data_IF_902482413482
#
_entry.id   IF_902482413482
#
_cell.length_a   1.000
_cell.length_b   1.000
_cell.length_c   1.000
_cell.angle_alpha   90.00
_cell.angle_beta   90.00
_cell.angle_gamma   90.00
#
_symmetry.space_group_name_H-M   'P 1'
#
loop_
_entity.id
_entity.type
_entity.pdbx_description
1 polymer ?
#
# COMPACT_ATOMS: atom_id res chain seq x y z
N UNK A 1 -14.84 3.77 4.29
CA UNK A 1 -15.65 4.17 5.53
C UNK A 1 -15.20 5.64 6.29
N UNK A 2 -16.36 6.52 5.90
CA UNK A 2 -16.17 7.59 6.72
C UNK A 2 -16.81 8.00 7.87
N UNK A 3 -15.99 7.67 9.21
CA UNK A 3 -16.57 7.55 10.26
C UNK A 3 -16.34 9.07 10.58
N UNK A 4 -17.45 10.49 10.54
CA UNK A 4 -16.84 11.74 11.31
C UNK A 4 -17.31 11.98 12.35
N UNK A 5 -17.06 10.72 13.20
CA UNK A 5 -16.96 10.94 14.72
C UNK A 5 -15.70 11.28 15.50
N UNK A 6 -15.92 12.71 16.68
CA UNK A 6 -14.54 12.51 17.14
C UNK A 6 -14.14 11.86 18.34
N UNK A 7 -15.58 11.17 18.82
CA UNK A 7 -15.72 10.08 19.96
C UNK A 7 -14.20 8.90 19.00
N UNK A 8 -13.24 8.41 20.10
CA UNK A 8 -12.42 7.16 20.09
C UNK A 8 -13.11 5.52 20.20
N UNK A 9 -13.84 5.88 20.90
CA UNK A 9 -15.09 4.44 20.91
C UNK A 9 -15.80 4.16 19.69
N UNK A 10 -16.16 4.90 19.67
CA UNK A 10 -17.28 4.87 17.97
C UNK A 10 -16.21 4.78 16.57
N UNK A 11 -14.95 5.41 16.51
CA UNK A 11 -14.04 5.14 15.64
C UNK A 11 -13.44 3.45 15.67
N UNK A 12 -13.06 3.04 16.97
CA UNK A 12 -12.76 1.76 17.25
C UNK A 12 -13.66 0.66 16.84
N UNK A 13 -14.84 0.74 17.40
CA UNK A 13 -15.87 -0.20 16.89
C UNK A 13 -16.34 0.16 15.18
N UNK A 14 -16.44 0.52 14.87
CA UNK A 14 -15.79 0.61 13.02
C UNK A 14 -15.08 0.06 12.30
N UNK A 15 -13.78 0.23 13.12
CA UNK A 15 -12.73 -0.17 12.46
C UNK A 15 -13.17 -2.02 12.30
N UNK A 16 -13.56 -2.43 13.66
CA UNK A 16 -13.54 -3.72 13.88
C UNK A 16 -14.73 -4.67 13.13
N UNK A 17 -16.12 -3.59 12.85
CA UNK A 17 -17.21 -4.09 12.40
C UNK A 17 -17.45 -3.26 11.53
N UNK A 18 -16.09 -3.76 10.44
CA UNK A 18 -16.42 -2.94 8.65
C UNK A 18 -16.69 -4.14 8.14
N UNK A 19 -17.47 -3.58 7.20
CA UNK A 19 -18.46 -5.06 5.83
C UNK A 19 -17.40 -5.05 5.01
N UNK A 20 -17.35 -6.59 4.38
CA UNK A 20 -15.89 -6.87 3.79
C UNK A 20 -15.78 -5.86 2.31
N UNK A 21 -16.91 -5.54 1.73
CA UNK A 21 -16.68 -4.79 0.51
C UNK A 21 -16.18 -3.29 1.01
N UNK A 22 -16.13 -2.71 2.32
CA UNK A 22 -15.32 -1.31 2.84
C UNK A 22 -14.46 -1.86 3.21
N UNK A 23 -13.49 -3.04 3.65
CA UNK A 23 -12.15 -3.22 4.33
C UNK A 23 -11.48 -3.54 3.01
N UNK A 24 -11.50 -3.40 1.60
CA UNK A 24 -10.55 -2.88 0.42
C UNK A 24 -10.36 -1.76 0.94
N UNK A 25 -10.39 -0.82 1.70
CA UNK A 25 -9.82 0.76 1.62
C UNK A 25 -9.06 0.76 2.91
N UNK A 26 -9.26 -0.56 3.54
CA UNK A 26 -8.16 -0.63 4.84
C UNK A 26 -6.98 -1.53 4.19
N UNK A 27 -6.86 -2.28 3.49
CA UNK A 27 -5.69 -3.19 3.10
C UNK A 27 -5.46 -2.30 2.41
N UNK A 28 -5.48 -1.45 2.38
CA UNK A 28 -4.00 -0.27 1.24
C UNK A 28 -2.65 0.11 1.96
N UNK A 29 -1.59 -0.24 1.22
CA UNK A 29 -0.53 0.21 1.26
C UNK A 29 0.50 1.17 0.53
N UNK A 30 1.30 1.39 0.86
CA UNK A 30 2.05 2.42 -0.60
C UNK A 30 2.69 1.80 -1.15
N UNK A 31 2.81 2.48 -2.57
CA UNK A 31 3.35 1.58 -3.71
C UNK A 31 4.81 2.33 -3.77
N UNK A 32 6.20 1.70 -3.87
CA UNK A 32 7.36 1.86 -4.14
C UNK A 32 7.64 3.20 -5.48
N UNK A 33 8.55 3.92 -5.06
CA UNK A 33 8.77 5.36 -6.11
C UNK A 33 8.78 5.10 -6.99
N UNK A 34 9.71 4.06 -7.80
CA UNK A 34 9.66 3.45 -9.10
C UNK A 34 8.19 2.96 -9.88
N UNK A 35 6.99 2.41 -8.88
CA UNK A 35 5.62 2.15 -9.20
C UNK A 35 5.18 3.28 -9.41
N UNK A 36 5.31 4.06 -8.43
CA UNK A 36 4.18 5.28 -8.13
C UNK A 36 4.68 6.25 -9.80
N UNK A 37 6.16 6.31 -10.34
CA UNK A 37 6.20 6.78 -11.19
C UNK A 37 5.98 5.83 -12.61
N UNK A 38 5.56 4.59 -12.77
CA UNK A 38 5.29 4.23 -13.87
C UNK A 38 3.97 4.22 -13.89
N UNK A 39 2.54 4.63 -12.82
CA UNK A 39 1.60 3.98 -12.95
C UNK A 39 0.67 5.45 -12.14
N UNK A 40 1.32 6.31 -11.87
CA UNK A 40 0.81 7.79 -11.11
C UNK A 40 0.61 7.80 -9.99
N UNK A 41 0.53 6.10 -9.24
CA UNK A 41 -0.12 6.28 -7.86
C UNK A 41 0.50 6.04 -6.91
N UNK A 42 0.19 6.62 -5.53
CA UNK A 42 0.76 6.51 -4.12
C UNK A 42 0.48 5.58 -3.58
N UNK A 43 -0.60 4.77 -3.46
CA UNK A 43 -1.56 3.46 -2.81
C UNK A 43 -2.12 2.88 -3.29
N UNK A 44 -2.43 1.79 -3.38
CA UNK A 44 -3.27 0.66 -3.68
C UNK A 44 -3.39 -0.43 -2.57
N UNK A 45 -4.90 -1.02 -2.35
CA UNK A 45 -5.27 -2.53 -1.67
C UNK A 45 -3.84 -3.32 -2.26
N UNK A 46 -3.56 -3.81 -1.30
CA UNK A 46 -2.62 -5.43 -1.75
C UNK A 46 -3.63 -6.57 -1.79
N UNK A 47 -3.33 -7.45 -2.98
CA UNK A 47 -4.02 -8.71 -3.07
C UNK A 47 -3.01 -9.85 -2.88
N UNK A 48 -3.58 -10.57 -3.16
CA UNK A 48 -2.51 -12.41 -3.23
C UNK A 48 -1.67 -12.28 -4.55
N UNK A 49 -0.23 -12.27 -4.16
CA UNK A 49 0.51 -12.32 -5.23
C UNK A 49 0.99 -10.70 -5.76
N UNK A 50 0.90 -10.50 -5.08
CA UNK A 50 1.32 -8.79 -5.65
C UNK A 50 2.65 -8.97 -4.50
N UNK A 51 4.26 -8.12 -5.17
CA UNK A 51 5.29 -8.66 -5.08
C UNK A 51 4.99 -7.23 -3.43
N UNK A 52 6.23 -7.88 -2.88
CA UNK A 52 5.95 -6.20 -1.36
C UNK A 52 7.15 -6.69 -0.71
N UNK A 53 7.86 -5.46 -0.32
CA UNK A 53 9.22 -5.39 0.74
C UNK A 53 8.83 -4.84 1.88
N UNK A 54 9.07 -5.21 2.99
CA UNK A 54 8.78 -5.05 4.85
C UNK A 54 9.84 -4.00 4.61
N UNK A 55 8.97 -2.65 5.19
CA UNK A 55 10.08 -1.73 5.97
C UNK A 55 10.24 -1.40 7.16
N UNK A 56 9.50 -2.47 7.91
CA UNK A 56 9.61 -2.52 9.61
C UNK A 56 9.58 -3.50 10.06
N UNK A 57 10.12 -3.90 11.08
CA UNK A 57 9.72 -5.03 12.13
C UNK A 57 11.46 -5.84 11.65
N UNK A 58 11.59 -7.07 12.49
CA UNK A 58 12.70 -8.05 12.37
C UNK A 58 12.86 -8.39 10.73
N UNK A 59 12.33 -8.48 9.82
CA UNK A 59 12.00 -8.80 8.47
C UNK A 59 12.08 -7.29 7.76
N UNK A 60 12.88 -6.38 8.31
CA UNK A 60 13.23 -5.37 7.17
C UNK A 60 14.12 -5.49 6.01
N UNK A 61 13.70 -4.71 4.99
CA UNK A 61 14.20 -4.73 3.42
C UNK A 61 14.15 -6.36 3.11
N UNK A 62 13.53 -7.31 3.55
CA UNK A 62 13.24 -8.36 2.67
C UNK A 62 11.99 -8.03 1.69
N UNK A 63 12.45 -8.55 0.62
CA UNK A 63 10.96 -8.73 -0.45
C UNK A 63 10.52 -10.08 -0.37
N UNK A 64 9.31 -10.10 -1.19
CA UNK A 64 8.46 -11.35 -1.35
C UNK A 64 6.96 -10.92 -2.23
N UNK A 65 6.13 -12.45 -1.97
CA UNK A 65 4.94 -12.85 -2.57
C UNK A 65 4.29 -12.69 -1.60
N UNK A 66 2.95 -11.78 -1.16
CA UNK A 66 1.75 -12.38 -0.72
C UNK A 66 1.08 -13.33 -0.82
N UNK A 67 1.10 -14.60 0.17
CA UNK A 67 0.48 -15.65 0.30
C UNK A 67 -1.07 -15.07 0.41
N UNK A 68 -1.60 -14.87 1.67
CA UNK A 68 -2.81 -14.70 2.46
C UNK A 68 -2.82 -13.48 2.92
N UNK A 69 -3.93 -12.83 2.73
CA UNK A 69 -4.25 -11.93 3.47
C UNK A 69 -5.48 -12.07 4.35
N UNK A 70 -5.06 -12.32 5.95
CA UNK A 70 -6.08 -11.53 6.82
C UNK A 70 -6.89 -10.62 6.74
N UNK A 71 -8.21 -11.09 7.79
CA UNK A 71 -9.56 -10.02 8.03
C UNK A 71 -8.64 -8.85 9.06
N UNK A 72 -7.77 -9.02 9.62
CA UNK A 72 -7.44 -8.04 10.68
C UNK A 72 -5.87 -6.89 9.83
N UNK A 73 -6.42 -6.92 8.66
CA UNK A 73 -5.16 -5.73 8.09
C UNK A 73 -3.37 -6.32 8.29
N UNK A 74 -3.27 -8.29 8.35
CA UNK A 74 -1.94 -8.65 8.09
C UNK A 74 -2.19 -9.48 7.44
N UNK A 75 -1.15 -9.50 6.91
CA UNK A 75 -0.30 -10.21 5.69
C UNK A 75 0.74 -11.37 5.61
N UNK A 76 0.51 -12.33 5.65
CA UNK A 76 1.81 -13.46 5.36
C UNK A 76 2.07 -13.34 4.02
N UNK A 77 3.68 -13.40 4.16
CA UNK A 77 4.78 -13.32 2.85
C UNK A 77 5.71 -14.78 2.79
N UNK A 78 5.69 -15.14 1.69
CA UNK A 78 6.84 -16.24 1.55
C UNK A 78 7.59 -16.44 1.92
N UNK A 79 8.39 -15.55 1.90
CA UNK A 79 9.87 -15.00 1.98
C UNK A 79 10.54 -14.82 3.62
N UNK A 80 9.22 -14.42 4.37
CA UNK A 80 9.07 -14.02 5.64
C UNK A 80 8.92 -15.80 6.56
N UNK A 81 9.54 -16.09 6.66
CA UNK A 81 9.67 -17.59 7.73
C UNK A 81 10.28 -17.25 9.35
N UNK A 82 9.55 -18.46 9.71
CA UNK A 82 10.08 -18.69 11.01
C UNK A 82 10.57 -20.30 10.66
N UNK A 83 11.94 -20.78 11.13
CA UNK A 83 11.61 -22.31 11.30
C UNK A 83 11.28 -22.52 13.37
N UNK A 84 10.16 -23.99 13.31
CA UNK A 84 10.20 -24.10 14.39
C UNK A 84 10.94 -25.29 14.94
N UNK A 85 10.90 -25.32 15.81
CA UNK A 85 11.53 -26.32 16.52
C UNK A 85 11.38 -27.83 16.32
N UNK A 86 10.10 -28.37 15.15
CA UNK A 86 9.84 -29.60 14.63
C UNK A 86 10.37 -29.55 13.60
N UNK A 87 11.05 -28.36 12.84
CA UNK A 87 11.57 -27.96 11.71
C UNK A 87 10.33 -27.64 10.70
N UNK A 88 9.64 -26.94 10.91
CA UNK A 88 8.22 -26.69 9.62
C UNK A 88 8.77 -25.29 9.70
N UNK A 89 8.12 -24.69 9.08
CA UNK A 89 8.09 -23.46 8.24
C UNK A 89 7.18 -22.40 9.08
N UNK A 90 6.99 -21.40 9.53
CA UNK A 90 5.67 -20.99 9.68
C UNK A 90 5.72 -19.27 9.67
N UNK A 91 5.26 -18.81 8.62
CA UNK A 91 4.73 -17.61 8.18
C UNK A 91 4.84 -16.58 8.82
N UNK A 92 4.60 -15.55 9.75
CA UNK A 92 4.20 -14.57 10.39
C UNK A 92 3.37 -13.49 9.71
N UNK A 93 2.33 -13.32 10.57
CA UNK A 93 1.43 -12.05 10.09
C UNK A 93 2.03 -10.77 10.24
N UNK A 94 2.52 -10.22 9.43
CA UNK A 94 2.50 -8.44 9.38
C UNK A 94 2.03 -7.44 8.63
N UNK A 95 1.15 -6.59 9.26
CA UNK A 95 0.55 -5.63 9.34
C UNK A 95 0.60 -4.63 7.63
N UNK A 96 -0.26 -4.20 7.17
CA UNK A 96 -0.25 -3.80 6.48
C UNK A 96 0.80 -2.07 6.20
N UNK A 97 0.33 -1.79 7.22
CA UNK A 97 1.01 -0.45 6.71
C UNK A 97 2.43 -0.69 6.88
N UNK A 98 3.09 -1.81 7.09
CA UNK A 98 4.40 -1.97 7.34
C UNK A 98 5.33 -2.85 6.19
N UNK A 99 4.21 -2.50 4.57
CA UNK A 99 4.55 -3.05 3.68
C UNK A 99 4.78 -2.12 2.61
N UNK A 100 5.37 -2.14 1.61
CA UNK A 100 5.21 -1.37 0.06
C UNK A 100 5.81 -2.28 -0.94
N UNK A 101 4.15 -2.11 -1.76
CA UNK A 101 4.37 -2.73 -3.17
C UNK A 101 5.36 -2.55 -4.14
N UNK A 102 6.06 -3.25 -4.31
CA UNK A 102 7.18 -3.26 -5.46
C UNK A 102 6.88 -3.82 -6.73
N UNK A 103 6.14 -4.98 -6.78
CA UNK A 103 5.58 -5.33 -8.08
C UNK A 103 4.10 -5.90 -8.04
N UNK A 104 2.96 -5.46 -8.88
CA UNK A 104 2.11 -5.86 -9.32
C UNK A 104 1.94 -7.02 -10.09
N UNK A 105 0.97 -8.51 -9.96
CA UNK A 105 0.67 -9.34 -10.71
C UNK A 105 0.78 -9.03 -12.00
N UNK A 106 1.67 -9.48 -13.38
CA UNK A 106 1.80 -8.95 -14.74
C UNK A 106 0.27 -8.83 -15.32
N UNK A 107 0.38 -7.87 -16.39
CA UNK A 107 -0.44 -7.50 -16.99
C UNK A 107 -1.47 -9.13 -17.46
N UNK A 108 -1.55 -9.32 -18.05
CA UNK A 108 -2.08 -10.55 -18.54
C UNK A 108 -2.72 -11.60 -17.67
N UNK A 109 -2.47 -11.19 -16.31
CA UNK A 109 -2.97 -12.04 -15.28
C UNK A 109 -3.91 -10.80 -14.16
N UNK A 110 -3.68 -9.46 -14.77
CA UNK A 110 -4.39 -8.58 -13.74
C UNK A 110 -5.70 -8.53 -14.06
N UNK A 111 -6.57 -8.26 -13.14
CA UNK A 111 -8.18 -8.77 -12.89
C UNK A 111 -8.23 -7.05 -13.93
N UNK A 112 -8.92 -6.73 -14.67
CA UNK A 112 -9.64 -5.69 -15.06
C UNK A 112 -10.22 -4.08 -14.22
N UNK A 113 -10.95 -4.78 -13.11
CA UNK A 113 -11.21 -3.61 -12.01
C UNK A 113 -9.94 -3.65 -11.23
N UNK A 114 -8.91 -4.36 -11.27
CA UNK A 114 -7.50 -3.45 -10.64
C UNK A 114 -6.63 -2.28 -11.53
N UNK A 115 -7.24 -3.26 -13.00
CA UNK A 115 -6.65 -2.24 -14.16
C UNK A 115 -6.84 -0.72 -14.10
N UNK A 116 -8.76 -0.58 -13.60
CA UNK A 116 -9.61 0.52 -13.74
C UNK A 116 -9.68 1.06 -12.77
N UNK A 117 -9.10 0.75 -11.55
CA UNK A 117 -8.72 1.26 -10.23
C UNK A 117 -7.44 1.89 -10.33
N UNK A 118 -6.41 1.85 -11.05
CA UNK A 118 -5.00 1.85 -10.99
C UNK A 118 -5.27 3.25 -11.97
N UNK A 119 -6.18 3.17 -13.38
CA UNK A 119 -6.39 4.27 -14.17
C UNK A 119 -7.22 5.58 -13.88
N UNK A 120 -7.97 5.04 -12.87
CA UNK A 120 -8.98 5.79 -11.98
C UNK A 120 -8.06 7.03 -11.14
N UNK A 121 -7.09 6.33 -10.46
CA UNK A 121 -6.39 6.86 -9.26
C UNK A 121 -5.17 7.66 -10.03
N UNK A 122 -4.55 7.05 -11.03
CA UNK A 122 -3.83 7.86 -11.89
C UNK A 122 -3.74 9.06 -12.46
N UNK A 123 -5.16 9.06 -12.73
CA UNK A 123 -5.94 10.54 -13.19
C UNK A 123 -5.92 11.96 -12.11
N UNK A 124 -5.80 11.38 -10.39
CA UNK A 124 -6.04 11.88 -9.77
C UNK A 124 -4.30 12.59 -9.29
N UNK A 125 -3.69 11.96 -9.62
CA UNK A 125 -2.48 11.83 -8.97
C UNK A 125 -1.20 12.76 -9.50
N UNK A 126 -1.66 13.28 -10.88
CA UNK A 126 -0.82 14.15 -11.74
C UNK A 126 -1.14 15.59 -11.32
N UNK A 127 -2.35 15.91 -10.62
CA UNK A 127 -2.68 17.59 -10.48
C UNK A 127 -1.85 17.88 -9.44
N UNK A 128 -0.74 18.12 -8.66
CA UNK A 128 -0.23 18.51 -8.13
C UNK A 128 1.10 19.41 -8.70
N UNK A 129 1.99 18.71 -9.64
CA UNK A 129 2.85 19.30 -10.04
C UNK A 129 3.04 20.38 -10.58
N UNK A 130 1.44 20.96 -11.30
CA UNK A 130 1.48 22.26 -12.07
C UNK A 130 0.80 23.28 -11.08
N UNK A 131 1.40 23.06 -9.90
CA UNK A 131 0.90 24.47 -8.77
C UNK A 131 2.77 24.36 -8.22
N UNK A 132 3.83 24.42 -8.44
CA UNK A 132 4.94 24.86 -8.40
C UNK A 132 4.30 26.85 -8.77
N UNK A 133 4.15 27.35 -8.13
CA UNK A 133 4.77 28.92 -8.50
C UNK A 133 6.29 29.39 -8.89
N UNK A 134 6.74 29.59 -9.78
CA UNK A 134 7.65 29.84 -10.20
C UNK A 134 8.77 30.14 -9.31
N UNK A 135 9.63 30.04 -8.45
CA UNK A 135 10.42 31.21 -7.71
C UNK A 135 10.79 31.96 -8.31
N UNK A 136 10.29 33.66 -7.77
CA UNK A 136 10.77 34.85 -8.29
C UNK A 136 12.18 35.12 -8.24
N UNK A 137 13.11 34.86 -9.45
CA UNK A 137 14.62 35.15 -9.72
C UNK A 137 14.46 36.90 -9.09
N UNK A 138 15.17 37.11 -7.96
CA UNK A 138 15.67 38.31 -7.56
C UNK A 138 16.83 39.03 -8.90
N UNK A 139 16.09 39.96 -9.41
CA UNK A 139 17.53 40.22 -10.77
C UNK A 139 18.20 41.45 -9.15
N UNK A 140 19.83 40.77 -9.77
CA UNK A 140 20.85 41.58 -9.06
C UNK A 140 20.55 42.85 -10.11
N UNK A 141 20.00 43.94 -9.90
CA UNK A 141 20.71 44.88 -10.51
C UNK A 141 22.08 45.45 -10.53
N UNK A 142 22.56 45.16 -11.64
CA UNK A 142 23.86 45.65 -11.65
C UNK A 142 23.76 46.63 -12.53
N UNK A 143 23.88 47.91 -11.63
CA UNK A 143 24.66 49.28 -12.26
C UNK A 143 25.05 50.12 -11.11
#
# INVERSE_FOLDING_TARGET
>A
MKVNSKQPRRQRKALFQSKNNQRSKLLSARVADFVRDEYGIKALPIRVGDGVRITRGEFKDFEGEVIEITRNQRVKIKEATFDKADGTQFHPAIHISKLVITKFTKEKKMDPWRASMIDRKAVFGFADEELRAPKKQKEEEEK
#
